data_IF_887500782801
#
_entry.id   IF_887500782801
#
_cell.length_a   1.000
_cell.length_b   1.000
_cell.length_c   1.000
_cell.angle_alpha   90.00
_cell.angle_beta   90.00
_cell.angle_gamma   90.00
#
_symmetry.space_group_name_H-M   'P 1'
#
loop_
_entity.id
_entity.type
_entity.pdbx_description
1 polymer ?
#
# COMPACT_ATOMS: atom_id res chain seq x y z
N UNK A 1 12.53 -19.58 -30.83
CA UNK A 1 12.36 -18.34 -30.18
C UNK A 1 10.94 -18.29 -29.24
N UNK A 2 11.61 -18.39 -28.06
CA UNK A 2 10.98 -17.97 -26.89
C UNK A 2 10.43 -16.55 -26.29
N UNK A 3 9.39 -15.91 -26.16
CA UNK A 3 8.50 -14.78 -25.69
C UNK A 3 9.29 -15.07 -24.45
N UNK A 4 9.65 -13.79 -23.92
CA UNK A 4 10.06 -14.08 -22.13
C UNK A 4 8.57 -13.40 -21.56
N UNK A 5 7.78 -14.21 -21.17
CA UNK A 5 6.99 -13.70 -20.12
C UNK A 5 7.65 -12.76 -19.38
N UNK A 6 7.17 -11.80 -19.32
CA UNK A 6 7.01 -11.14 -17.68
C UNK A 6 6.82 -11.86 -16.72
N UNK A 7 7.76 -12.11 -15.87
CA UNK A 7 7.27 -12.86 -14.40
C UNK A 7 7.14 -11.49 -13.40
N UNK A 8 6.49 -11.24 -13.32
CA UNK A 8 6.32 -10.54 -12.28
C UNK A 8 6.19 -11.10 -10.91
N UNK A 9 6.53 -11.08 -9.89
CA UNK A 9 7.02 -11.66 -8.58
C UNK A 9 5.61 -11.63 -7.52
N UNK A 10 4.64 -12.59 -7.32
CA UNK A 10 3.55 -12.12 -6.82
C UNK A 10 4.06 -12.42 -5.28
N UNK A 11 3.77 -11.59 -4.16
CA UNK A 11 4.34 -11.87 -2.77
C UNK A 11 3.13 -11.79 -1.78
N UNK A 12 3.04 -11.89 -0.51
CA UNK A 12 2.46 -11.71 0.81
C UNK A 12 3.37 -10.82 1.52
N UNK A 13 3.13 -9.65 1.50
CA UNK A 13 3.42 -8.12 2.58
C UNK A 13 3.79 -8.53 3.67
N UNK A 14 4.66 -8.59 4.51
CA UNK A 14 4.51 -9.02 5.93
C UNK A 14 5.60 -8.09 6.30
N UNK A 15 4.67 -6.85 7.36
CA UNK A 15 5.34 -6.21 8.14
C UNK A 15 6.83 -5.19 7.80
N UNK A 16 6.20 -4.02 7.85
CA UNK A 16 6.89 -2.64 7.78
C UNK A 16 7.45 -2.10 9.09
N UNK A 17 8.55 -1.80 9.46
CA UNK A 17 9.45 -1.18 10.92
C UNK A 17 9.82 0.15 10.87
N UNK A 18 9.53 1.31 11.61
CA UNK A 18 10.09 2.49 11.45
C UNK A 18 11.47 2.72 12.67
N UNK A 19 12.35 2.90 12.40
CA UNK A 19 13.57 3.29 13.88
C UNK A 19 13.27 4.23 14.16
N UNK A 20 14.34 4.33 15.76
CA UNK A 20 14.08 5.39 16.94
C UNK A 20 15.01 6.63 17.05
N UNK A 21 14.20 7.45 17.05
CA UNK A 21 14.85 9.18 17.05
C UNK A 21 15.37 9.88 15.66
N UNK A 22 14.79 10.51 14.47
CA UNK A 22 15.21 10.80 13.17
C UNK A 22 15.78 10.15 12.50
N UNK A 23 15.61 9.96 11.66
CA UNK A 23 15.71 9.12 9.92
C UNK A 23 17.20 9.42 9.51
N UNK A 24 18.02 8.43 9.89
CA UNK A 24 19.62 8.20 9.91
C UNK A 24 19.97 7.62 8.99
N UNK A 25 20.17 7.88 7.44
CA UNK A 25 20.75 7.41 6.42
C UNK A 25 22.27 6.78 6.34
N UNK A 26 22.11 5.90 6.51
CA UNK A 26 23.78 4.60 6.66
C UNK A 26 23.69 4.12 5.29
N UNK A 27 25.08 3.70 4.80
CA UNK A 27 25.83 2.87 3.95
C UNK A 27 25.25 1.67 4.01
N UNK A 28 25.08 1.28 2.50
CA UNK A 28 25.21 -0.44 1.84
C UNK A 28 25.84 -0.39 0.85
N UNK A 29 26.83 -2.01 0.95
CA UNK A 29 27.58 -1.81 -0.72
C UNK A 29 26.88 -3.52 -0.97
N UNK A 30 26.79 -3.51 -2.53
CA UNK A 30 26.76 -4.39 -3.51
C UNK A 30 25.95 -5.76 -3.28
N UNK A 31 25.02 -5.76 -3.69
CA UNK A 31 23.89 -7.10 -4.36
C UNK A 31 22.46 -7.00 -4.34
N UNK A 32 21.86 -6.33 -5.71
CA UNK A 32 20.58 -6.11 -6.48
C UNK A 32 19.57 -6.51 -4.95
N UNK A 33 19.12 -5.75 -4.20
CA UNK A 33 18.17 -6.28 -2.74
C UNK A 33 16.50 -6.14 -3.25
N UNK A 34 16.22 -5.52 -4.17
CA UNK A 34 14.89 -4.69 -4.34
C UNK A 34 13.27 -6.31 -4.26
N UNK A 35 13.92 -7.26 -3.76
CA UNK A 35 12.98 -8.33 -3.50
C UNK A 35 13.00 -9.17 -2.37
N UNK A 36 13.72 -8.33 -1.11
CA UNK A 36 14.40 -9.65 -0.29
C UNK A 36 12.73 -9.33 0.54
N UNK A 37 12.33 -11.12 0.82
CA UNK A 37 10.68 -11.52 1.44
C UNK A 37 10.98 -11.39 3.01
N UNK A 38 11.77 -10.56 3.61
CA UNK A 38 11.58 -9.64 5.29
C UNK A 38 10.95 -8.73 5.39
N UNK A 39 10.54 -8.20 6.34
CA UNK A 39 10.40 -6.84 7.17
C UNK A 39 11.23 -6.36 6.55
N UNK A 40 10.93 -4.84 5.80
CA UNK A 40 11.26 -3.95 5.13
C UNK A 40 11.31 -2.38 6.09
N UNK A 41 12.40 -1.73 6.58
CA UNK A 41 11.95 -0.46 7.18
C UNK A 41 11.39 0.80 6.00
N UNK A 42 11.16 1.57 5.78
CA UNK A 42 10.92 2.48 5.24
C UNK A 42 12.12 3.19 5.03
N UNK A 43 12.78 3.80 3.57
CA UNK A 43 13.94 3.72 3.13
C UNK A 43 14.96 3.13 2.85
N UNK A 44 14.63 1.79 3.10
CA UNK A 44 15.72 0.62 2.92
C UNK A 44 15.72 0.59 1.11
N UNK A 45 16.35 -0.15 0.80
CA UNK A 45 16.65 -0.15 -0.95
C UNK A 45 15.93 0.91 -1.94
N UNK A 46 15.92 2.29 -1.24
CA UNK A 46 15.09 3.22 -2.36
C UNK A 46 15.60 3.65 -3.66
N UNK A 47 15.10 3.23 -4.70
CA UNK A 47 15.90 3.57 -5.82
C UNK A 47 16.12 5.20 -6.41
N UNK A 48 17.15 5.68 -7.00
CA UNK A 48 17.05 7.28 -6.65
C UNK A 48 16.55 7.99 -7.81
N UNK A 49 15.70 6.94 -8.49
CA UNK A 49 14.51 8.13 -9.57
C UNK A 49 13.62 6.97 -9.12
N UNK A 50 12.59 7.14 -8.44
CA UNK A 50 11.26 6.27 -8.55
C UNK A 50 10.27 6.33 -7.54
N UNK A 51 9.59 5.55 -7.22
CA UNK A 51 8.66 5.21 -6.24
C UNK A 51 9.59 3.92 -5.41
N UNK A 52 9.49 4.00 -3.98
CA UNK A 52 9.54 3.13 -2.86
C UNK A 52 10.00 1.71 -3.57
N UNK A 53 8.89 0.93 -3.94
CA UNK A 53 8.30 -0.13 -4.53
C UNK A 53 6.83 -0.21 -4.74
N UNK A 54 7.00 -1.56 -5.59
CA UNK A 54 6.02 -1.83 -6.21
C UNK A 54 5.07 -3.35 -6.07
N UNK A 55 4.05 -3.66 -5.89
CA UNK A 55 3.96 -4.70 -5.12
C UNK A 55 2.22 -5.50 -6.37
N UNK A 56 2.64 -6.34 -6.82
CA UNK A 56 1.16 -7.21 -6.96
C UNK A 56 0.91 -8.07 -5.99
N UNK A 57 0.15 -8.24 -5.55
CA UNK A 57 -0.66 -8.97 -4.08
C UNK A 57 -1.26 -10.13 -4.88
N UNK A 58 -0.79 -11.57 -4.16
CA UNK A 58 -0.78 -12.64 -4.32
C UNK A 58 -2.24 -12.78 -3.95
N UNK A 59 -3.32 -13.57 -5.08
CA UNK A 59 -4.45 -14.10 -4.89
C UNK A 59 -4.87 -14.70 -3.73
N UNK A 60 -5.72 -13.98 -2.38
CA UNK A 60 -6.04 -14.50 -1.26
C UNK A 60 -7.28 -15.33 -1.44
N UNK A 61 -7.07 -17.04 -0.84
CA UNK A 61 -7.61 -17.86 -1.22
C UNK A 61 -8.48 -18.04 -0.03
N UNK A 62 -8.08 -17.33 0.86
CA UNK A 62 -9.12 -17.64 2.40
C UNK A 62 -9.82 -16.19 2.85
N UNK A 63 -10.38 -15.43 1.95
CA UNK A 63 -10.81 -14.29 2.23
C UNK A 63 -12.27 -14.91 3.15
N UNK A 64 -12.92 -14.16 3.97
CA UNK A 64 -13.65 -14.34 4.47
C UNK A 64 -14.84 -13.10 3.85
N UNK A 65 -14.15 -12.27 3.42
CA UNK A 65 -14.82 -10.93 2.63
C UNK A 65 -15.06 -11.02 1.55
N UNK A 66 -15.71 -11.44 0.30
CA UNK A 66 -15.99 -11.55 -1.22
C UNK A 66 -16.58 -10.41 -1.24
N UNK A 67 -15.64 -9.02 -1.53
CA UNK A 67 -16.50 -7.78 -2.33
C UNK A 67 -15.76 -8.02 -3.78
N UNK A 68 -17.13 -8.13 -4.54
CA UNK A 68 -16.74 -7.87 -6.13
C UNK A 68 -16.65 -6.22 -6.71
N UNK A 69 -15.35 -6.41 -7.38
CA UNK A 69 -14.84 -5.36 -7.75
C UNK A 69 -15.88 -4.55 -8.71
N UNK A 70 -16.92 -5.42 -9.80
CA UNK A 70 -17.46 -4.93 -10.43
C UNK A 70 -19.12 -5.62 -9.84
N UNK A 71 -20.14 -4.73 -10.59
CA UNK A 71 -21.82 -4.92 -10.11
C UNK A 71 -22.30 -4.56 -11.24
N UNK A 72 -22.74 -5.23 -11.77
CA UNK A 72 -23.78 -4.67 -13.04
C UNK A 72 -24.73 -4.18 -12.16
N UNK A 73 -25.43 -2.90 -13.21
CA UNK A 73 -26.39 -2.29 -12.71
C UNK A 73 -27.51 -2.39 -12.51
N UNK A 74 -27.79 -3.74 -12.83
CA UNK A 74 -29.15 -4.95 -12.63
C UNK A 74 -29.34 -5.33 -11.71
N UNK A 75 -28.23 -5.56 -11.02
CA UNK A 75 -28.27 -6.08 -9.39
C UNK A 75 -27.75 -5.29 -8.34
N UNK A 76 -27.39 -3.66 -8.97
CA UNK A 76 -27.39 -2.41 -8.01
C UNK A 76 -28.77 -2.09 -7.43
N UNK A 77 -29.38 -2.14 -6.42
CA UNK A 77 -30.63 -2.16 -5.59
C UNK A 77 -30.37 -1.58 -4.20
N UNK A 78 -31.62 -1.16 -3.71
CA UNK A 78 -31.84 -0.70 -2.27
C UNK A 78 -31.44 -1.28 -1.33
N UNK A 79 -31.10 -3.01 -1.59
CA UNK A 79 -30.24 -3.96 -0.20
C UNK A 79 -29.50 -4.54 -0.57
N UNK A 80 -28.46 -3.74 -1.42
CA UNK A 80 -27.18 -4.02 -1.83
C UNK A 80 -26.44 -3.19 -0.62
N UNK A 81 -25.63 -3.63 0.15
CA UNK A 81 -24.96 -2.88 1.12
C UNK A 81 -23.34 -3.50 0.73
N UNK A 82 -22.74 -3.23 0.21
CA UNK A 82 -21.02 -2.86 0.14
C UNK A 82 -20.36 -2.85 1.21
N UNK A 83 -20.75 -2.01 2.42
CA UNK A 83 -19.88 -1.36 3.33
C UNK A 83 -20.15 -1.93 4.33
N UNK A 84 -21.47 -2.65 4.84
CA UNK A 84 -21.12 -3.73 5.94
C UNK A 84 -20.42 -4.53 6.06
N UNK A 85 -19.97 -5.36 5.25
CA UNK A 85 -19.05 -6.30 5.68
C UNK A 85 -17.93 -6.02 5.53
N UNK A 86 -17.28 -4.85 4.89
CA UNK A 86 -15.75 -3.88 5.09
C UNK A 86 -16.14 -3.71 6.35
N UNK A 87 -17.10 -3.29 7.69
CA UNK A 87 -17.43 -2.66 8.81
C UNK A 87 -17.23 -3.67 9.61
N UNK A 88 -17.78 -4.95 9.19
CA UNK A 88 -18.02 -6.14 9.98
C UNK A 88 -17.21 -7.52 9.78
N UNK A 89 -16.79 -7.72 8.70
CA UNK A 89 -15.46 -8.53 8.17
C UNK A 89 -14.32 -8.53 8.33
N UNK A 90 -13.50 -9.19 9.05
CA UNK A 90 -11.94 -9.08 8.79
C UNK A 90 -11.43 -9.88 8.16
N UNK A 91 -10.43 -9.58 7.14
CA UNK A 91 -9.17 -10.62 6.71
C UNK A 91 -8.14 -10.52 7.66
N UNK A 92 -7.23 -11.06 6.86
CA UNK A 92 -5.71 -11.34 6.97
C UNK A 92 -5.50 -10.17 6.29
N UNK A 93 -5.20 -9.00 6.87
CA UNK A 93 -4.02 -7.76 6.42
C UNK A 93 -3.54 -8.11 5.30
N UNK A 94 -3.42 -7.17 4.01
CA UNK A 94 -2.50 -7.18 2.86
C UNK A 94 -1.01 -6.58 3.59
N UNK A 95 -1.08 -5.93 4.27
CA UNK A 95 -0.30 -4.83 4.46
C UNK A 95 -0.35 -4.65 5.75
N UNK A 96 0.69 -4.62 6.64
CA UNK A 96 1.18 -4.17 8.34
C UNK A 96 2.53 -2.82 8.48
N UNK A 97 1.73 -1.68 8.50
CA UNK A 97 3.00 -0.59 8.98
C UNK A 97 2.25 -0.78 10.60
N UNK A 98 4.36 -0.25 11.40
CA UNK A 98 4.02 -0.45 12.78
C UNK A 98 5.21 0.32 13.16
N UNK A 99 4.95 1.06 14.74
CA UNK A 99 6.01 1.69 14.75
C UNK A 99 6.55 1.80 16.52
N UNK A 100 7.73 0.85 16.61
CA UNK A 100 7.85 0.48 18.08
C UNK A 100 7.42 1.87 18.74
N UNK A 101 8.38 2.98 18.43
CA UNK A 101 8.13 3.94 18.77
C UNK A 101 7.13 4.77 19.62
N UNK A 102 5.88 4.59 19.10
CA UNK A 102 4.82 5.08 19.64
C UNK A 102 3.51 3.46 19.99
N UNK A 103 4.44 2.21 19.97
CA UNK A 103 3.48 1.12 20.22
C UNK A 103 2.13 0.87 19.36
N UNK A 104 2.35 1.41 17.91
CA UNK A 104 0.76 1.47 17.09
C UNK A 104 1.46 0.62 15.90
N UNK A 105 0.22 -0.08 15.22
CA UNK A 105 0.07 -0.13 13.87
C UNK A 105 -1.32 0.56 13.13
N UNK A 106 -0.99 0.26 11.66
CA UNK A 106 -1.84 0.36 10.64
C UNK A 106 -2.14 -0.92 10.24
N UNK A 107 -3.10 -1.42 10.14
CA UNK A 107 -3.01 -3.32 9.73
C UNK A 107 -4.54 -2.63 8.31
N UNK A 108 -4.17 -3.41 6.89
CA UNK A 108 -4.34 -2.74 5.55
C UNK A 108 -5.59 -3.94 5.19
N UNK A 109 -6.15 -3.98 4.73
CA UNK A 109 -7.20 -4.72 3.52
C UNK A 109 -7.99 -4.07 2.88
N UNK A 110 -7.77 -4.91 1.55
CA UNK A 110 -8.25 -3.88 0.47
C UNK A 110 -8.90 -5.32 -0.71
N UNK A 111 -10.04 -5.22 -1.64
CA UNK A 111 -10.13 -5.77 -2.84
C UNK A 111 -9.41 -5.93 -4.09
N UNK A 112 -8.49 -4.02 -4.05
CA UNK A 112 -7.76 -4.13 -4.77
C UNK A 112 -5.96 -5.04 -5.15
N UNK A 113 -5.63 -5.25 -6.55
CA UNK A 113 -5.20 -6.49 -6.59
C UNK A 113 -3.20 -5.74 -6.49
N UNK A 114 -3.34 -4.43 -6.23
CA UNK A 114 -2.00 -3.97 -6.49
C UNK A 114 -1.42 -2.95 -5.30
N UNK A 115 -0.20 -2.20 -5.12
CA UNK A 115 -0.01 -1.74 -3.64
C UNK A 115 1.27 -1.13 -4.48
N UNK A 116 1.44 0.28 -4.80
CA UNK A 116 2.30 1.27 -4.82
C UNK A 116 2.85 1.80 -3.44
N UNK A 117 4.28 1.58 -3.27
CA UNK A 117 4.62 2.56 -1.91
C UNK A 117 5.78 3.90 -2.08
N UNK A 118 5.79 4.81 -1.29
CA UNK A 118 6.06 5.71 -1.55
C UNK A 118 6.92 6.40 -0.33
N UNK A 119 7.61 7.12 -0.24
CA UNK A 119 7.95 7.41 0.72
C UNK A 119 8.62 9.23 1.59
N UNK A 120 7.69 9.77 0.46
CA UNK A 120 7.99 11.57 0.82
C UNK A 120 9.04 11.56 -0.29
N UNK A 121 9.92 11.79 -0.91
CA UNK A 121 11.36 11.41 -1.16
C UNK A 121 11.83 12.81 -1.66
N UNK A 122 10.87 12.89 -2.62
CA UNK A 122 10.71 14.51 -3.65
C UNK A 122 10.07 15.29 -2.96
N UNK A 123 9.83 15.88 -1.86
CA UNK A 123 9.13 16.96 -1.40
C UNK A 123 9.76 18.03 -1.02
N UNK A 124 9.47 19.34 -1.06
CA UNK A 124 10.20 20.39 -1.17
C UNK A 124 9.64 20.79 0.38
N UNK A 125 11.02 21.09 1.01
CA UNK A 125 10.99 21.85 2.30
C UNK A 125 11.51 23.12 2.81
N UNK A 126 10.84 23.78 1.60
CA UNK A 126 10.57 25.35 0.92
C UNK A 126 9.12 25.41 0.64
N UNK A 127 8.78 24.46 0.55
CA UNK A 127 7.10 24.39 0.33
C UNK A 127 5.80 24.79 1.50
N UNK A 128 4.73 24.07 1.61
CA UNK A 128 3.59 24.15 2.74
C UNK A 128 3.73 22.81 3.29
N UNK A 129 3.50 22.88 4.85
CA UNK A 129 2.94 22.24 5.95
C UNK A 129 1.89 22.19 6.63
N UNK A 130 1.21 21.48 6.25
CA UNK A 130 -0.31 21.75 7.04
C UNK A 130 -0.45 21.73 8.69
N UNK A 131 -1.09 22.35 9.40
CA UNK A 131 -0.91 22.91 10.44
C UNK A 131 -1.27 21.54 11.62
N UNK A 132 -2.19 20.97 11.18
CA UNK A 132 -3.08 19.64 11.51
C UNK A 132 -1.31 18.27 11.60
N UNK A 133 -0.40 18.91 10.50
CA UNK A 133 0.53 18.07 10.75
C UNK A 133 2.24 18.57 11.26
N UNK A 134 1.85 19.56 12.25
CA UNK A 134 2.36 20.42 13.16
C UNK A 134 3.16 21.18 12.21
N UNK A 135 2.71 21.50 11.16
CA UNK A 135 3.34 23.08 10.29
C UNK A 135 2.73 24.34 11.35
N UNK A 136 3.39 25.40 10.19
CA UNK A 136 2.50 26.59 10.26
C UNK A 136 1.96 27.02 9.10
N UNK A 137 1.59 26.33 8.39
CA UNK A 137 0.74 26.76 6.70
C UNK A 137 1.50 27.66 6.07
N UNK A 138 2.57 28.02 6.29
CA UNK A 138 3.07 29.23 5.50
C UNK A 138 3.82 28.92 4.63
N UNK A 139 4.76 29.34 3.63
CA UNK A 139 5.73 29.20 2.51
C UNK A 139 7.24 29.13 3.34
N UNK A 140 7.82 28.38 3.07
CA UNK A 140 8.73 27.68 3.94
C UNK A 140 9.27 26.65 4.62
N UNK A 141 8.15 26.17 5.17
CA UNK A 141 7.88 25.23 6.34
C UNK A 141 7.11 23.84 5.96
N UNK A 142 7.88 23.94 4.74
CA UNK A 142 7.65 22.52 3.86
C UNK A 142 7.52 21.15 4.93
N UNK A 143 7.40 19.55 4.17
CA UNK A 143 7.69 18.75 4.70
C UNK A 143 9.24 18.24 4.17
N UNK A 144 9.89 17.79 5.52
CA UNK A 144 10.98 17.11 4.68
C UNK A 144 11.16 15.53 4.22
N UNK A 145 12.05 15.59 3.41
CA UNK A 145 12.11 14.03 2.52
C UNK A 145 11.45 12.98 3.63
N UNK A 146 11.11 11.69 3.77
CA UNK A 146 10.72 10.35 4.73
C UNK A 146 10.00 11.15 5.52
N UNK A 147 9.02 12.11 5.56
CA UNK A 147 8.59 12.32 7.05
C UNK A 147 7.25 12.15 6.45
N UNK A 148 6.64 11.27 5.69
CA UNK A 148 5.36 10.19 5.80
C UNK A 148 5.41 9.35 4.91
N UNK A 149 4.92 8.08 4.70
CA UNK A 149 4.83 6.53 4.02
C UNK A 149 3.38 6.94 3.53
N UNK A 150 3.32 6.87 2.10
CA UNK A 150 2.03 6.56 1.10
C UNK A 150 1.95 5.33 0.64
N UNK A 151 0.39 4.58 1.29
CA UNK A 151 0.23 3.21 0.14
C UNK A 151 -0.79 3.16 -0.33
N UNK A 152 -0.48 3.36 -1.70
CA UNK A 152 -1.30 3.58 -2.79
C UNK A 152 -2.03 2.08 -3.01
N UNK A 153 -3.13 1.60 -2.85
CA UNK A 153 -4.05 0.52 -3.62
C UNK A 153 -4.48 0.66 -4.76
N UNK A 154 -4.10 -0.15 -5.77
CA UNK A 154 -4.53 0.26 -7.11
C UNK A 154 -4.89 -0.85 -8.14
N UNK A 155 -5.23 -0.82 -9.15
CA UNK A 155 -5.19 -2.23 -10.41
C UNK A 155 -4.04 -1.78 -10.77
N UNK A 156 -3.30 -2.62 -11.23
CA UNK A 156 -1.45 -3.32 -11.85
C UNK A 156 -1.67 -1.74 -12.67
N UNK A 157 -0.56 -1.65 -13.00
CA UNK A 157 -0.27 -0.70 -13.27
C UNK A 157 -0.03 -0.52 -14.95
N UNK A 158 -0.27 0.18 -15.82
CA UNK A 158 -0.37 -0.18 -17.18
C UNK A 158 -1.03 -1.46 -17.67
N UNK A 159 -2.24 -1.63 -16.89
CA UNK A 159 -3.22 -2.99 -17.08
C UNK A 159 -4.03 -2.93 -18.10
N UNK A 160 -4.49 -1.85 -18.73
CA UNK A 160 -5.22 -1.31 -19.75
C UNK A 160 -4.25 -1.35 -21.07
N UNK A 161 -3.17 -1.06 -20.82
CA UNK A 161 -1.92 -1.36 -22.14
C UNK A 161 -1.80 -2.36 -22.10
N UNK A 162 -1.60 -3.62 -21.07
CA UNK A 162 -0.87 -5.18 -21.37
C UNK A 162 -1.61 -5.72 -20.90
N UNK A 163 -3.15 -5.97 -21.02
CA UNK A 163 -4.10 -6.40 -20.98
C UNK A 163 -3.86 -8.46 -20.42
N UNK A 164 -2.62 -8.63 -20.57
CA UNK A 164 -2.24 -9.88 -21.15
C UNK A 164 -1.48 -10.24 -19.68
N UNK A 165 -0.85 -9.26 -18.99
CA UNK A 165 0.60 -9.35 -17.56
C UNK A 165 -0.58 -9.37 -16.08
N UNK A 166 -1.88 -9.21 -16.35
CA UNK A 166 -2.60 -8.97 -15.14
C UNK A 166 -3.91 -9.91 -15.72
N UNK A 167 -4.52 -10.25 -14.84
CA UNK A 167 -5.88 -11.05 -14.61
C UNK A 167 -7.13 -9.86 -14.44
N UNK A 168 -6.46 -8.80 -14.08
CA UNK A 168 -7.43 -7.31 -13.91
C UNK A 168 -7.98 -6.63 -15.02
N UNK A 169 -9.36 -6.45 -15.31
CA UNK A 169 -9.68 -5.93 -16.31
C UNK A 169 -9.98 -4.44 -15.48
N UNK A 170 -9.19 -3.65 -15.81
CA UNK A 170 -9.38 -1.90 -15.81
C UNK A 170 -10.51 -0.98 -16.53
N UNK A 171 -11.11 -1.51 -17.32
CA UNK A 171 -12.22 -0.84 -18.30
C UNK A 171 -13.09 -0.78 -17.60
N UNK A 172 -14.09 -0.13 -16.96
CA UNK A 172 -15.54 -0.07 -16.19
C UNK A 172 -16.42 0.05 -17.51
N UNK A 173 -17.57 -0.51 -18.00
CA UNK A 173 -18.37 -0.17 -19.17
C UNK A 173 -19.69 0.67 -18.37
N UNK A 174 -20.53 1.37 -19.20
CA UNK A 174 -21.78 1.36 -19.34
C UNK A 174 -22.74 1.34 -18.09
N UNK A 175 -22.74 -0.19 -18.48
CA UNK A 175 -23.29 -1.06 -17.60
C UNK A 175 -23.30 -1.99 -16.16
N UNK A 176 -21.98 -1.05 -15.71
CA UNK A 176 -21.29 -1.42 -14.21
C UNK A 176 -21.34 -0.21 -13.30
N UNK A 177 -21.14 -0.77 -12.33
CA UNK A 177 -20.54 -0.33 -11.02
C UNK A 177 -19.31 -0.41 -10.78
N UNK A 178 -18.18 0.31 -10.90
CA UNK A 178 -16.35 0.05 -9.98
C UNK A 178 -16.90 -0.18 -8.60
N UNK A 179 -16.99 -0.98 -7.75
CA UNK A 179 -16.35 -1.04 -6.71
C UNK A 179 -14.84 -1.21 -5.76
N UNK A 180 -14.71 -0.38 -5.09
CA UNK A 180 -13.02 -0.77 -4.83
C UNK A 180 -13.06 -0.80 -2.78
N UNK A 181 -12.51 -0.91 -2.29
CA UNK A 181 -11.98 -0.59 -1.00
C UNK A 181 -11.08 -0.62 -0.38
N UNK A 182 -10.33 0.10 0.60
CA UNK A 182 -9.33 0.08 1.41
C UNK A 182 -9.89 0.12 2.73
N UNK A 183 -9.63 -0.52 3.59
CA UNK A 183 -9.83 -0.97 4.91
C UNK A 183 -8.68 -0.69 5.83
N UNK A 184 -8.74 0.65 6.66
CA UNK A 184 -7.18 0.55 7.52
C UNK A 184 -7.51 0.84 9.04
N UNK A 185 -7.18 -0.49 9.87
CA UNK A 185 -7.78 -0.88 10.89
C UNK A 185 -6.36 -0.32 12.31
N UNK A 186 -6.96 0.53 12.87
CA UNK A 186 -5.49 1.35 13.10
C UNK A 186 -5.50 -0.03 15.27
N UNK A 187 -4.48 -0.27 15.51
CA UNK A 187 -4.42 -1.08 16.59
C UNK A 187 -2.91 -1.29 17.66
N UNK A 188 -3.43 -1.29 18.71
CA UNK A 188 -1.90 -1.19 19.49
C UNK A 188 -1.24 -2.60 19.46
N UNK A 189 -0.39 -2.28 19.00
CA UNK A 189 1.00 -3.59 18.93
C UNK A 189 0.89 -4.21 20.33
N UNK A 190 0.41 -5.67 20.78
CA UNK A 190 1.11 -6.20 21.62
C UNK A 190 2.62 -5.52 22.42
N UNK A 191 2.35 -5.39 23.35
CA UNK A 191 4.24 -5.35 24.11
C UNK A 191 4.78 -6.83 23.66
N UNK A 192 5.71 -6.73 22.83
CA UNK A 192 6.55 -7.81 22.92
C UNK A 192 7.27 -7.36 24.12
N UNK A 193 6.97 -8.54 25.30
CA UNK A 193 7.37 -8.30 26.73
C UNK A 193 9.03 -9.06 26.27
N UNK A 194 9.76 -7.68 26.57
CA UNK A 194 11.44 -7.75 26.16
C UNK A 194 11.44 -8.36 27.38
N UNK A 195 11.99 -9.07 27.27
CA UNK A 195 13.21 -10.49 28.06
C UNK A 195 14.32 -9.82 28.15
#
# INVERSE_FOLDING_TARGET
MVSPTPKFPMLPIRRATLPNSSIPIAEADNSSGAHIRDTKRIGDLFPGASYEDYYLLSPRSDLKLVSPHRIPISEFSDSLDLVKDVLTVRNVPVLRLSSDKSGLAVEFDSDQADLMFYTNNYTDAKGYRKKIHGGTGLHGDGYIPQSAAFFEFHEPLSAFLYPTSTSTNTLLTSDEIYNNYVRADIVSRPSETRE
#
